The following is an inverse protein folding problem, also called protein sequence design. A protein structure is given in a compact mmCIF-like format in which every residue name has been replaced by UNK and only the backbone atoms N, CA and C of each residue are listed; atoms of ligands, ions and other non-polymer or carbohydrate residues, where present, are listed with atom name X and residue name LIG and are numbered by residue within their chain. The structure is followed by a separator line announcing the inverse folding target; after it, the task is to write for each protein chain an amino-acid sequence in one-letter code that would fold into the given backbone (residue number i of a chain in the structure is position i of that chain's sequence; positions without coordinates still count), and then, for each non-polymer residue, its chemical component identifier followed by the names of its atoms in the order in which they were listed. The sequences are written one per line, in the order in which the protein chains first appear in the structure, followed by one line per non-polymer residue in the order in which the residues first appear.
data_IF_659492766569
#
_entry.id   IF_659492766569
#
_cell.length_a   1.000
_cell.length_b   1.000
_cell.length_c   1.000
_cell.angle_alpha   90.00
_cell.angle_beta   90.00
_cell.angle_gamma   90.00
#
_symmetry.space_group_name_H-M   'P 1'
#
loop_
_entity.id
_entity.type
_entity.pdbx_description
1 polymer ?
#
# COMPACT_ATOMS: atom_id res chain seq x y z
N UNK A 1 -33.78 21.41 40.68
CA UNK A 1 -33.18 22.54 40.35
C UNK A 1 -32.78 22.21 38.45
N UNK A 2 -33.49 22.60 37.69
CA UNK A 2 -33.73 22.32 36.54
C UNK A 2 -33.17 23.42 35.88
N UNK A 3 -31.98 23.77 35.08
CA UNK A 3 -31.57 24.79 34.16
C UNK A 3 -31.69 24.23 32.57
N UNK A 4 -32.70 25.18 32.04
CA UNK A 4 -33.35 25.25 30.52
C UNK A 4 -31.77 25.94 29.73
N UNK A 5 -31.19 25.94 29.28
CA UNK A 5 -30.75 26.60 28.02
C UNK A 5 -31.66 26.59 26.96
N UNK A 6 -31.64 27.88 26.36
CA UNK A 6 -32.39 28.61 25.27
C UNK A 6 -31.88 28.52 24.53
N UNK A 7 -31.83 27.49 22.88
CA UNK A 7 -31.24 27.92 21.88
C UNK A 7 -31.59 29.14 20.97
N UNK A 8 -30.69 30.29 20.81
CA UNK A 8 -30.96 31.34 20.21
C UNK A 8 -31.15 31.16 18.64
N UNK A 9 -31.91 31.00 17.63
CA UNK A 9 -32.10 30.84 16.68
C UNK A 9 -31.79 32.46 15.47
N UNK A 10 -30.59 32.27 15.20
CA UNK A 10 -30.16 33.63 14.18
C UNK A 10 -30.08 32.88 12.78
N UNK A 11 -31.40 33.57 11.84
CA UNK A 11 -31.80 33.50 10.57
C UNK A 11 -30.75 34.70 10.30
N UNK A 12 -29.84 35.07 8.80
CA UNK A 12 -28.94 35.25 8.60
C UNK A 12 -29.75 35.31 6.73
N UNK A 13 -30.33 35.42 6.40
CA UNK A 13 -30.25 35.37 4.68
C UNK A 13 -29.16 36.40 4.53
N UNK A 14 -28.60 36.15 3.67
CA UNK A 14 -27.41 36.70 2.22
C UNK A 14 -27.95 35.63 0.89
N UNK A 15 -28.68 36.93 -0.01
CA UNK A 15 -28.27 37.00 -1.53
C UNK A 15 -26.88 37.37 -2.03
N UNK A 16 -26.68 36.66 -2.24
CA UNK A 16 -24.84 37.42 -3.40
C UNK A 16 -24.66 36.18 -4.26
N UNK A 17 -25.22 36.15 -5.56
CA UNK A 17 -23.99 34.78 -6.24
C UNK A 17 -23.22 35.48 -6.87
N UNK A 18 -22.35 34.29 -6.96
CA UNK A 18 -21.46 34.42 -8.03
C UNK A 18 -20.53 33.24 -8.58
N UNK A 19 -21.65 32.66 -9.63
CA UNK A 19 -20.58 31.63 -10.57
C UNK A 19 -19.05 31.31 -10.74
N UNK A 20 -18.28 31.14 -9.91
CA UNK A 20 -17.45 30.88 -10.56
C UNK A 20 -16.64 29.62 -10.86
N UNK A 21 -16.72 29.25 -12.32
CA UNK A 21 -16.12 27.83 -12.78
C UNK A 21 -15.14 27.09 -12.26
N UNK A 22 -15.99 26.52 -11.41
CA UNK A 22 -14.90 25.06 -11.16
C UNK A 22 -14.06 24.47 -12.79
N UNK A 23 -12.82 24.54 -12.08
CA UNK A 23 -11.61 24.52 -13.11
C UNK A 23 -11.71 23.01 -12.99
N UNK A 24 -12.39 21.86 -14.35
CA UNK A 24 -12.28 20.80 -14.28
C UNK A 24 -10.54 20.24 -14.63
N UNK A 25 -9.58 20.13 -13.72
CA UNK A 25 -8.20 19.35 -13.97
C UNK A 25 -8.52 17.98 -14.81
N UNK A 26 -8.73 18.09 -15.69
CA UNK A 26 -8.22 16.67 -16.46
C UNK A 26 -6.64 16.60 -16.04
N UNK A 27 -6.26 15.65 -15.38
CA UNK A 27 -5.21 15.39 -15.68
C UNK A 27 -4.91 14.17 -16.81
N UNK A 28 -4.31 15.00 -17.96
CA UNK A 28 -3.96 13.53 -18.77
C UNK A 28 -2.84 13.08 -18.17
N UNK A 29 -2.51 11.60 -18.17
CA UNK A 29 -1.87 10.56 -17.99
C UNK A 29 0.15 11.41 -18.73
N UNK A 30 0.50 11.59 -17.75
CA UNK A 30 1.69 12.26 -18.64
C UNK A 30 2.66 11.03 -18.68
N UNK A 31 2.87 10.67 -19.99
CA UNK A 31 4.08 9.85 -20.47
C UNK A 31 5.25 10.31 -19.71
N UNK A 32 5.66 9.32 -18.91
CA UNK A 32 7.00 9.65 -18.11
C UNK A 32 8.23 9.29 -19.19
N UNK A 33 8.80 10.76 -19.44
CA UNK A 33 10.25 10.66 -20.07
C UNK A 33 10.84 10.02 -19.48
N UNK A 34 11.78 8.69 -20.02
CA UNK A 34 13.07 8.69 -19.37
C UNK A 34 14.09 9.37 -19.43
N UNK A 35 14.56 9.94 -18.43
CA UNK A 35 15.93 10.33 -18.12
C UNK A 35 16.99 9.21 -18.47
N UNK A 36 18.13 9.34 -18.83
CA UNK A 36 19.64 8.76 -18.78
C UNK A 36 19.81 8.67 -18.07
N UNK A 37 20.29 8.08 -17.01
CA UNK A 37 21.26 7.40 -16.16
C UNK A 37 20.97 7.07 -14.84
N UNK A 38 20.15 5.39 -14.57
CA UNK A 38 20.40 4.84 -14.25
C UNK A 38 19.57 3.85 -14.33
N UNK A 39 20.03 2.01 -14.15
CA UNK A 39 19.12 0.79 -15.04
C UNK A 39 17.91 1.17 -13.75
N UNK A 40 16.87 0.94 -13.86
CA UNK A 40 16.14 0.57 -13.08
C UNK A 40 16.40 -0.87 -12.83
N UNK A 41 15.64 -1.48 -11.76
CA UNK A 41 16.51 -2.87 -11.48
C UNK A 41 16.18 -3.75 -12.22
N UNK A 42 16.71 -4.50 -12.74
CA UNK A 42 16.20 -5.41 -13.87
C UNK A 42 14.96 -6.45 -13.33
N UNK A 43 14.17 -6.29 -13.85
CA UNK A 43 12.73 -6.37 -14.14
C UNK A 43 12.17 -8.51 -13.28
N UNK A 44 13.28 -8.41 -12.89
CA UNK A 44 13.79 -10.13 -12.13
C UNK A 44 13.80 -9.81 -10.92
N UNK A 45 12.87 -11.27 -10.48
CA UNK A 45 12.88 -11.21 -8.66
C UNK A 45 14.20 -11.64 -8.47
N UNK A 46 15.13 -11.06 -7.28
CA UNK A 46 16.24 -11.33 -6.74
C UNK A 46 16.04 -13.01 -6.40
N UNK A 47 17.05 -13.71 -5.73
CA UNK A 47 17.02 -15.17 -5.26
C UNK A 47 16.80 -14.82 -3.67
N UNK A 48 17.02 -13.84 -3.31
CA UNK A 48 16.87 -13.84 -1.69
C UNK A 48 16.48 -11.98 -1.45
N UNK A 49 15.31 -12.03 -0.48
CA UNK A 49 15.26 -10.54 -0.04
C UNK A 49 16.25 -9.84 0.87
N UNK A 50 17.04 -9.07 0.46
CA UNK A 50 17.90 -8.43 1.70
C UNK A 50 17.66 -7.40 2.73
N UNK A 51 16.88 -8.37 3.90
CA UNK A 51 16.36 -7.64 4.62
C UNK A 51 17.67 -6.95 5.80
N UNK A 52 18.83 -6.79 5.48
CA UNK A 52 20.02 -6.24 6.41
C UNK A 52 19.52 -5.15 7.55
N UNK A 53 18.87 -4.26 6.51
CA UNK A 53 18.78 -2.41 7.09
C UNK A 53 17.82 -2.81 8.09
N UNK A 54 17.06 -3.97 8.57
CA UNK A 54 16.53 -4.30 9.61
C UNK A 54 16.74 -4.72 10.62
N UNK A 55 18.28 -5.23 11.13
CA UNK A 55 18.62 -5.89 11.80
C UNK A 55 18.51 -5.45 12.99
N UNK A 56 17.93 -5.94 14.06
CA UNK A 56 17.91 -5.54 15.78
C UNK A 56 17.30 -4.72 16.08
N UNK A 57 16.23 -3.96 14.94
CA UNK A 57 15.44 -2.93 14.90
C UNK A 57 13.85 -3.29 15.66
N UNK A 58 12.87 -2.38 16.31
CA UNK A 58 11.60 -3.07 16.08
C UNK A 58 11.10 -2.14 14.86
N UNK A 59 10.48 -3.02 14.30
CA UNK A 59 9.66 -2.67 13.11
C UNK A 59 8.15 -2.93 12.89
N UNK A 60 7.46 -1.62 12.05
CA UNK A 60 6.17 -2.01 11.97
C UNK A 60 6.15 -1.78 10.38
N UNK A 61 5.57 -3.05 10.08
CA UNK A 61 4.95 -3.18 8.74
C UNK A 61 3.77 -2.96 8.41
N UNK A 62 3.82 -2.18 6.95
CA UNK A 62 2.66 -1.66 6.39
C UNK A 62 2.89 -2.10 5.37
N UNK A 63 1.59 -2.35 4.37
CA UNK A 63 1.58 -2.93 3.34
C UNK A 63 0.26 -2.89 2.37
N UNK A 64 0.22 -2.30 1.32
CA UNK A 64 -0.42 -2.20 0.40
C UNK A 64 -0.62 -3.25 -0.49
N UNK A 65 -1.73 -4.00 0.19
CA UNK A 65 -1.77 -5.64 -0.40
C UNK A 65 -2.00 -5.51 -2.31
N UNK A 66 -3.09 -4.74 -2.45
CA UNK A 66 -2.78 -4.65 -4.16
C UNK A 66 -2.03 -4.52 -5.29
N UNK A 67 -1.09 -3.02 -4.28
CA UNK A 67 -0.20 -3.10 -4.97
C UNK A 67 0.97 -4.28 -5.16
N UNK A 68 1.48 -4.67 -4.07
CA UNK A 68 2.19 -6.16 -3.59
C UNK A 68 2.02 -6.85 -4.71
N UNK A 69 0.85 -7.35 -4.38
CA UNK A 69 0.28 -8.61 -5.18
C UNK A 69 0.23 -8.21 -6.78
N UNK A 70 -0.27 -7.10 -6.90
CA UNK A 70 -0.31 -7.02 -8.85
C UNK A 70 0.90 -7.10 -9.41
N UNK A 71 1.70 -6.32 -8.86
CA UNK A 71 3.28 -6.79 -8.46
C UNK A 71 3.86 -7.69 -8.93
N UNK A 72 3.31 -8.54 -7.95
CA UNK A 72 3.94 -10.00 -7.91
C UNK A 72 3.07 -11.18 -9.18
N UNK A 73 2.10 -11.21 -9.40
CA UNK A 73 1.12 -12.05 -10.08
C UNK A 73 1.75 -11.10 -11.58
N UNK A 74 2.24 -9.88 -12.05
CA UNK A 74 2.88 -10.20 -13.27
C UNK A 74 4.34 -10.54 -12.86
N UNK A 75 4.63 -11.05 -11.99
CA UNK A 75 6.09 -11.52 -11.79
C UNK A 75 6.06 -13.19 -12.20
N UNK A 76 4.99 -13.32 -12.28
CA UNK A 76 4.04 -15.25 -12.47
C UNK A 76 4.52 -15.07 -10.81
N UNK A 77 4.06 -14.73 -9.80
CA UNK A 77 4.12 -15.49 -8.54
C UNK A 77 3.04 -14.68 -7.60
N UNK A 78 2.89 -15.42 -6.61
CA UNK A 78 2.13 -14.43 -5.24
C UNK A 78 3.20 -14.08 -4.33
N UNK A 79 2.70 -13.31 -3.77
CA UNK A 79 3.99 -12.86 -2.35
C UNK A 79 3.05 -13.49 -1.29
N UNK A 80 4.01 -13.68 -0.52
CA UNK A 80 3.97 -14.63 1.20
C UNK A 80 3.89 -13.49 2.16
N UNK A 81 2.75 -12.67 2.59
CA UNK A 81 2.54 -12.18 3.87
C UNK A 81 3.46 -13.23 5.31
N UNK A 82 2.99 -14.49 5.22
CA UNK A 82 3.73 -15.09 6.47
C UNK A 82 5.57 -15.03 6.21
N UNK A 83 5.86 -16.06 5.16
CA UNK A 83 6.99 -16.03 4.69
C UNK A 83 7.84 -14.10 5.03
N UNK A 84 7.43 -13.06 4.53
CA UNK A 84 7.59 -11.98 5.24
C UNK A 84 8.22 -11.66 6.98
N UNK A 85 6.60 -11.69 7.43
CA UNK A 85 7.23 -11.95 8.61
C UNK A 85 7.72 -12.55 9.56
N UNK A 86 8.22 -14.04 8.71
CA UNK A 86 8.58 -15.49 9.38
C UNK A 86 10.64 -14.48 9.24
N UNK A 87 10.67 -14.24 7.91
CA UNK A 87 11.91 -13.31 7.61
C UNK A 87 12.27 -12.27 8.18
N UNK A 88 11.60 -11.29 8.64
CA UNK A 88 11.60 -10.01 9.51
C UNK A 88 11.46 -10.57 11.04
N UNK A 89 10.99 -11.56 11.50
CA UNK A 89 11.24 -12.20 13.10
C UNK A 89 12.55 -12.72 13.01
N UNK A 90 13.54 -13.31 11.78
CA UNK A 90 14.25 -13.40 12.03
C UNK A 90 15.46 -12.56 12.29
N UNK A 91 14.79 -11.34 11.74
CA UNK A 91 16.18 -10.12 11.88
C UNK A 91 15.87 -9.23 12.51
N UNK A 92 15.03 -8.83 13.04
CA UNK A 92 14.30 -7.71 13.80
C UNK A 92 13.03 -8.32 14.70
N UNK A 93 12.43 -7.37 15.69
CA UNK A 93 11.35 -7.02 16.18
C UNK A 93 10.12 -6.76 15.80
N UNK A 94 9.18 -7.20 14.65
CA UNK A 94 8.02 -7.12 14.52
C UNK A 94 7.24 -6.77 15.57
N UNK A 95 7.29 -5.29 15.49
CA UNK A 95 5.79 -4.81 16.70
C UNK A 95 4.55 -4.27 16.08
N UNK A 96 4.31 -4.62 15.01
CA UNK A 96 3.12 -4.14 14.26
C UNK A 96 2.98 -4.57 12.71
N UNK A 97 2.03 -5.39 12.24
CA UNK A 97 2.06 -5.59 10.77
C UNK A 97 0.52 -6.03 10.48
N UNK A 98 0.64 -4.79 9.47
CA UNK A 98 -0.66 -4.06 8.73
C UNK A 98 -1.04 -4.30 7.10
N UNK A 99 -1.89 -4.76 7.04
CA UNK A 99 -2.44 -4.91 5.30
C UNK A 99 -3.91 -4.09 5.02
N UNK A 100 -3.65 -3.40 4.26
CA UNK A 100 -4.43 -2.51 3.69
C UNK A 100 -5.03 -3.25 2.36
N UNK A 101 -6.66 -4.25 2.22
CA UNK A 101 -6.72 -5.13 1.45
C UNK A 101 -8.32 -4.20 1.26
N UNK A 102 -8.41 -4.55 0.08
CA UNK A 102 -9.83 -3.81 -1.15
C UNK A 102 -10.62 -5.54 -0.67
N UNK A 103 -11.93 -5.77 -0.37
CA UNK A 103 -12.99 -6.98 -0.61
C UNK A 103 -14.03 -7.14 -1.20
N UNK A 104 -15.11 -7.69 -1.80
CA UNK A 104 -16.05 -7.52 -2.07
C UNK A 104 -16.63 -8.01 -0.78
N UNK A 105 -18.00 -7.51 -0.50
CA UNK A 105 -18.55 -7.92 0.29
C UNK A 105 -19.15 -9.09 0.72
N UNK A 106 -18.77 -9.68 1.86
CA UNK A 106 -19.05 -11.15 2.46
C UNK A 106 -17.88 -12.31 1.78
N UNK A 107 -16.76 -11.33 1.20
CA UNK A 107 -15.07 -12.46 0.67
C UNK A 107 -14.20 -11.83 1.73
N UNK A 108 -14.32 -12.86 3.09
CA UNK A 108 -13.73 -13.00 4.12
C UNK A 108 -12.55 -13.66 3.92
N UNK A 109 -12.04 -14.27 2.38
CA UNK A 109 -10.93 -15.20 2.55
C UNK A 109 -9.63 -14.88 2.71
N UNK A 110 -9.17 -13.57 1.75
CA UNK A 110 -8.27 -12.52 1.80
C UNK A 110 -7.91 -12.15 3.65
N UNK A 111 -9.15 -11.57 4.14
CA UNK A 111 -8.63 -10.98 6.14
C UNK A 111 -8.52 -12.37 6.51
N UNK A 112 -8.64 -13.59 6.42
CA UNK A 112 -8.75 -14.29 6.88
C UNK A 112 -7.46 -15.46 6.93
N UNK A 113 -6.99 -15.05 5.93
CA UNK A 113 -5.70 -15.67 5.13
C UNK A 113 -4.49 -14.62 6.37
N UNK A 114 -4.73 -13.37 5.85
CA UNK A 114 -3.61 -12.39 6.51
C UNK A 114 -3.78 -12.64 8.36
N UNK A 115 -4.66 -12.88 8.82
CA UNK A 115 -5.04 -12.74 10.19
C UNK A 115 -4.87 -14.20 10.82
N UNK A 116 -4.51 -15.52 10.16
CA UNK A 116 -4.12 -16.68 10.64
C UNK A 116 -2.20 -16.27 10.47
N UNK A 117 -1.78 -15.43 9.61
CA UNK A 117 -0.48 -14.93 9.53
C UNK A 117 0.09 -14.40 10.41
N UNK A 118 -0.63 -13.70 11.35
CA UNK A 118 -0.42 -12.28 11.98
C UNK A 118 0.05 -11.11 11.38
N UNK A 119 -0.80 -10.95 10.57
CA UNK A 119 -1.57 -9.36 10.35
C UNK A 119 -2.34 -8.93 11.01
N UNK A 120 -2.61 -7.84 10.74
CA UNK A 120 -3.90 -6.86 10.82
C UNK A 120 -4.76 -7.00 9.31
N UNK A 121 -5.44 -7.05 8.85
CA UNK A 121 -6.42 -6.63 7.85
C UNK A 121 -6.92 -5.96 7.89
N UNK A 122 -6.62 -4.55 7.68
CA UNK A 122 -7.85 -3.59 7.38
C UNK A 122 -8.72 -3.71 5.92
N UNK A 123 -10.16 -3.95 6.30
CA UNK A 123 -10.86 -4.22 4.80
C UNK A 123 -11.59 -3.37 4.63
N UNK A 124 -11.06 -3.12 3.26
CA UNK A 124 -11.75 -1.50 2.67
C UNK A 124 -12.89 -1.90 1.80
N UNK A 125 -13.71 -2.02 2.01
CA UNK A 125 -15.02 -2.12 0.79
C UNK A 125 -14.72 -1.58 -0.83
N UNK A 126 -15.01 -2.42 -1.64
CA UNK A 126 -14.73 -1.73 -3.14
C UNK A 126 -16.06 -1.12 -3.53
N UNK A 127 -16.24 0.44 -3.68
CA UNK A 127 -17.14 1.19 -4.11
C UNK A 127 -17.12 0.75 -5.60
N UNK A 128 -18.70 0.85 -5.65
CA UNK A 128 -18.90 0.88 -7.47
C UNK A 128 -19.16 2.24 -7.08
N UNK A 129 -18.42 3.32 -8.49
CA UNK A 129 -18.78 4.44 -9.41
C UNK A 129 -18.76 4.30 -10.86
N UNK A 130 -20.19 5.24 -10.74
CA UNK A 130 -20.69 5.00 -12.24
C UNK A 130 -19.41 5.69 -12.94
N UNK A 131 -18.99 4.86 -14.13
CA UNK A 131 -17.52 6.10 -15.14
C UNK A 131 -18.45 6.43 -16.47
N UNK A 132 -17.87 6.56 -17.57
CA UNK A 132 -18.65 6.97 -18.76
C UNK A 132 -18.06 5.81 -19.30
N UNK A 133 -17.62 4.70 -18.87
CA UNK A 133 -17.13 3.68 -19.93
C UNK A 133 -17.59 2.60 -19.07
N UNK A 134 -18.40 2.81 -18.16
CA UNK A 134 -19.05 1.65 -17.35
C UNK A 134 -18.79 1.89 -15.96
N UNK A 135 -19.13 0.70 -14.78
CA UNK A 135 -18.98 0.94 -13.36
C UNK A 135 -17.42 0.75 -13.19
N UNK A 136 -16.71 1.54 -12.65
CA UNK A 136 -15.64 1.12 -11.41
C UNK A 136 -15.56 1.24 -10.37
N UNK A 137 -14.85 -0.21 -10.28
CA UNK A 137 -14.29 -0.29 -8.54
C UNK A 137 -13.44 0.48 -8.35
N UNK A 138 -13.77 1.54 -7.00
CA UNK A 138 -12.51 2.64 -6.58
C UNK A 138 -12.17 2.12 -5.22
N UNK A 139 -11.61 2.09 -4.59
CA UNK A 139 -11.03 2.55 -3.06
C UNK A 139 -9.82 3.15 -3.01
N UNK A 140 -10.08 4.09 -2.22
CA UNK A 140 -8.68 4.98 -1.87
C UNK A 140 -8.01 4.14 -0.41
N UNK A 141 -7.46 3.28 -0.84
CA UNK A 141 -6.47 2.56 -0.23
C UNK A 141 -5.40 3.56 0.42
N UNK A 142 -4.61 4.42 -0.03
CA UNK A 142 -3.33 5.74 0.29
C UNK A 142 -4.19 6.14 1.28
N UNK A 143 -5.42 6.88 1.59
CA UNK A 143 -5.64 7.57 2.92
C UNK A 143 -6.07 6.26 4.19
N UNK A 144 -6.24 5.35 3.65
CA UNK A 144 -6.68 4.39 4.74
C UNK A 144 -4.98 4.31 5.45
N UNK A 145 -4.58 3.39 4.61
CA UNK A 145 -2.92 3.31 4.90
C UNK A 145 -2.09 4.23 5.19
N UNK A 146 -2.55 5.21 5.14
CA UNK A 146 -1.52 6.46 5.34
C UNK A 146 -1.91 7.30 7.26
N UNK A 147 -3.68 6.97 7.27
CA UNK A 147 -3.98 6.78 8.60
C UNK A 147 -3.65 6.14 9.34
N UNK A 148 -3.52 5.19 9.42
CA UNK A 148 -3.39 3.82 9.90
C UNK A 148 -1.47 4.05 10.23
N UNK A 149 -0.91 4.38 9.36
CA UNK A 149 0.72 4.43 9.24
C UNK A 149 0.87 5.72 10.67
N UNK A 150 -0.05 6.62 10.26
CA UNK A 150 0.14 7.96 11.39
C UNK A 150 -0.08 7.61 12.51
N UNK A 151 -0.99 6.55 13.06
CA UNK A 151 -1.78 6.43 13.93
C UNK A 151 -0.28 5.13 14.57
N UNK A 152 0.04 4.62 13.81
CA UNK A 152 1.49 3.61 14.19
C UNK A 152 2.50 4.72 14.67
N UNK A 153 2.71 5.58 13.88
CA UNK A 153 4.05 6.54 14.23
C UNK A 153 3.56 7.49 15.70
N UNK A 154 2.27 7.82 15.63
CA UNK A 154 1.67 8.56 17.31
C UNK A 154 2.07 7.31 18.58
N UNK A 155 1.30 5.89 18.28
CA UNK A 155 1.26 5.45 19.64
C UNK A 155 1.97 4.04 19.52
N UNK A 156 3.15 4.19 18.61
CA UNK A 156 4.09 2.69 18.74
C UNK A 156 5.41 3.29 18.81
N UNK A 157 6.14 2.41 19.73
CA UNK A 157 7.89 2.67 20.30
C UNK A 157 8.13 1.63 18.75
N UNK A 158 8.74 2.35 17.60
CA UNK A 158 9.22 2.18 16.09
C UNK A 158 10.64 2.39 16.13
N UNK A 159 11.66 1.31 15.48
CA UNK A 159 12.61 2.07 14.83
C UNK A 159 13.12 2.04 13.55
N UNK A 160 12.17 0.88 13.25
CA UNK A 160 11.80 1.17 11.67
C UNK A 160 10.02 0.91 10.77
N UNK A 161 10.02 1.53 9.89
CA UNK A 161 8.83 1.52 9.58
C UNK A 161 8.76 0.79 7.87
N UNK A 162 8.59 -0.12 8.30
CA UNK A 162 8.65 -0.98 6.79
C UNK A 162 7.26 -0.92 5.78
N UNK A 163 7.55 -0.07 4.70
CA UNK A 163 5.79 0.01 3.90
C UNK A 163 6.67 -0.88 2.22
N UNK A 164 5.30 -2.09 2.38
CA UNK A 164 5.50 -2.86 1.48
C UNK A 164 4.35 -2.37 0.40
N UNK A 165 4.78 -1.29 -0.97
CA UNK A 165 4.37 -0.82 -2.09
C UNK A 165 5.33 -0.55 -2.59
N UNK A 166 5.07 -0.38 -3.83
CA UNK A 166 5.99 0.19 -5.00
C UNK A 166 5.09 1.60 -5.63
N UNK A 167 4.32 2.12 -5.02
CA UNK A 167 3.43 3.44 -4.90
C UNK A 167 4.19 4.38 -4.64
N UNK A 168 5.01 5.35 -5.46
CA UNK A 168 5.71 6.42 -4.72
C UNK A 168 5.05 7.98 -4.39
N UNK A 169 3.68 8.11 -4.21
CA UNK A 169 2.96 9.04 -4.36
C UNK A 169 2.51 8.65 -2.31
N UNK A 170 2.35 7.62 -2.21
CA UNK A 170 2.11 6.92 -0.97
C UNK A 170 2.97 6.76 -0.09
N UNK A 171 4.00 6.18 -0.61
CA UNK A 171 5.35 6.64 0.25
C UNK A 171 5.78 7.43 0.54
N UNK A 172 6.06 8.63 0.01
CA UNK A 172 6.38 9.12 -0.05
C UNK A 172 5.82 10.63 0.93
N UNK A 173 4.20 10.13 0.57
CA UNK A 173 3.62 11.14 2.29
C UNK A 173 3.79 10.63 3.04
N UNK A 174 3.88 9.80 3.19
CA UNK A 174 3.94 8.43 4.67
C UNK A 174 5.85 8.90 5.32
N UNK A 175 6.92 8.77 4.19
CA UNK A 175 8.51 9.10 4.67
C UNK A 175 8.36 10.66 5.43
N UNK A 176 7.30 11.67 4.08
CA UNK A 176 7.65 12.62 5.27
C UNK A 176 6.72 13.26 6.05
N UNK A 177 5.65 12.46 6.05
CA UNK A 177 5.38 12.66 7.95
C UNK A 177 6.22 12.03 8.68
N UNK A 178 6.62 11.11 8.40
CA UNK A 178 7.66 10.04 9.76
C UNK A 178 8.64 10.58 9.69
N UNK A 179 9.42 12.13 9.11
CA UNK A 179 10.28 12.54 8.82
C UNK A 179 9.86 13.77 9.71
N UNK A 180 8.70 14.21 9.67
CA UNK A 180 8.37 15.38 10.06
C UNK A 180 7.98 15.41 11.63
N UNK A 181 7.31 14.42 12.46
CA UNK A 181 6.69 13.75 13.47
C UNK A 181 7.84 13.00 14.18
N UNK A 182 8.43 11.99 13.50
CA UNK A 182 9.33 10.75 14.16
C UNK A 182 10.55 10.70 13.59
N UNK A 183 11.23 11.81 13.95
CA UNK A 183 12.68 11.51 12.97
C UNK A 183 13.97 10.74 13.33
N UNK A 184 13.56 10.42 14.18
CA UNK A 184 14.39 8.99 14.21
C UNK A 184 13.74 7.73 14.05
N UNK A 185 12.81 7.70 13.41
CA UNK A 185 11.96 6.27 12.54
C UNK A 185 13.01 6.19 11.31
N UNK A 186 13.93 5.72 10.79
CA UNK A 186 13.83 5.16 9.77
C UNK A 186 12.82 4.42 8.88
N UNK A 187 12.12 5.26 7.32
CA UNK A 187 11.55 4.80 6.41
C UNK A 187 12.14 3.70 5.65
N UNK A 188 12.03 2.43 5.54
CA UNK A 188 12.55 1.23 4.24
C UNK A 188 11.00 1.05 3.31
N UNK A 189 11.73 0.69 1.97
CA UNK A 189 10.63 0.33 1.22
C UNK A 189 10.60 -0.98 1.03
N UNK A 190 9.56 -1.71 0.97
CA UNK A 190 9.47 -3.21 0.10
C UNK A 190 8.88 -3.38 -1.10
N UNK A 191 9.07 -3.61 -2.01
CA UNK A 191 8.85 -3.20 -3.48
C UNK A 191 9.28 -4.51 -4.40
N UNK A 192 8.14 -5.00 -5.72
CA UNK A 192 8.00 -5.31 -6.56
C UNK A 192 9.01 -5.02 -7.26
N UNK A 193 10.22 -5.63 -8.22
CA UNK A 193 11.48 -4.93 -8.98
C UNK A 193 9.93 -5.15 -10.66
N UNK A 194 10.71 -3.68 -10.92
CA UNK A 194 9.61 -3.57 -12.04
C UNK A 194 8.39 -2.77 -11.75
N UNK A 195 7.79 -2.61 -10.90
CA UNK A 195 6.82 -2.05 -10.36
C UNK A 195 6.77 -1.05 -8.85
N UNK A 196 7.92 -0.82 -8.77
CA UNK A 196 7.84 0.22 -8.27
C UNK A 196 8.63 2.06 -8.91
N UNK A 197 7.61 2.77 -8.20
CA UNK A 197 7.62 4.27 -8.72
C UNK A 197 9.31 4.62 -8.84
N UNK A 198 9.90 5.28 -9.69
CA UNK A 198 10.73 5.73 -10.30
C UNK A 198 11.05 7.16 -9.17
N UNK A 199 9.95 7.52 -8.41
CA UNK A 199 9.69 8.49 -7.26
C UNK A 199 10.70 8.12 -6.36
N UNK A 200 10.51 7.48 -5.82
CA UNK A 200 11.34 6.32 -4.86
C UNK A 200 12.54 6.93 -4.64
N UNK A 201 13.28 6.45 -5.82
CA UNK A 201 14.65 6.66 -6.14
C UNK A 201 15.28 7.79 -6.20
N UNK A 202 14.69 8.71 -7.02
CA UNK A 202 14.85 10.03 -6.66
C UNK A 202 14.60 11.07 -5.72
N UNK A 203 14.32 10.60 -4.16
CA UNK A 203 14.03 10.96 -2.88
C UNK A 203 14.99 9.92 -1.58
N UNK A 204 15.97 9.90 -2.05
CA UNK A 204 17.11 8.66 -1.46
C UNK A 204 16.89 9.14 -0.14
N UNK A 205 17.07 10.53 0.23
CA UNK A 205 17.13 11.47 1.00
C UNK A 205 15.89 10.95 2.14
N UNK A 206 14.92 10.94 2.28
CA UNK A 206 13.79 10.30 2.75
C UNK A 206 13.81 8.88 3.13
N UNK A 207 14.16 8.00 2.66
CA UNK A 207 14.28 6.89 2.70
C UNK A 207 15.62 6.05 3.38
N UNK A 208 16.04 5.23 4.35
CA UNK A 208 17.14 4.12 4.43
C UNK A 208 17.36 3.44 3.74
N UNK A 209 16.53 2.85 3.60
CA UNK A 209 16.73 1.51 1.84
C UNK A 209 15.37 1.34 1.47
N UNK A 210 16.04 0.88 -0.36
CA UNK A 210 14.60 0.38 -0.99
C UNK A 210 14.96 -1.03 -1.00
N UNK A 211 14.16 -1.98 -0.35
CA UNK A 211 14.48 -3.69 -0.67
C UNK A 211 13.64 -4.10 -1.63
N UNK A 212 14.41 -4.62 -2.71
CA UNK A 212 13.85 -5.37 -3.50
C UNK A 212 13.06 -6.84 -3.14
N UNK A 213 11.61 -6.65 -3.71
CA UNK A 213 10.91 -8.33 -3.09
C UNK A 213 11.57 -9.56 -3.77
N UNK A 214 12.39 -10.29 -3.29
CA UNK A 214 13.26 -11.38 -3.69
C UNK A 214 12.51 -12.78 -3.72
N UNK A 215 12.48 -14.02 -4.54
CA UNK A 215 11.88 -15.05 -4.37
C UNK A 215 11.37 -16.15 -3.71
N UNK A 216 12.23 -15.81 -2.41
CA UNK A 216 12.60 -16.17 -0.89
C UNK A 216 11.02 -15.92 -0.53
N UNK A 217 10.49 -14.53 -1.05
CA UNK A 217 9.29 -14.09 -0.42
C UNK A 217 8.01 -14.50 -1.15
N UNK A 218 8.27 -15.29 -1.66
CA UNK A 218 6.86 -15.64 -2.85
C UNK A 218 6.61 -17.19 -3.23
N UNK A 219 5.58 -17.25 -3.99
CA UNK A 219 4.99 -18.60 -3.99
C UNK A 219 4.80 -18.56 -5.97
N UNK A 220 5.08 -20.37 -6.47
CA UNK A 220 5.03 -19.60 -7.79
C UNK A 220 3.16 -19.59 -7.81
N UNK A 221 2.96 -19.07 -9.27
CA UNK A 221 1.48 -19.76 -9.71
C UNK A 221 1.17 -21.01 -9.61
N UNK A 222 0.91 -21.96 -9.45
CA UNK A 222 0.28 -23.23 -9.57
C UNK A 222 -0.16 -22.80 -10.89
N UNK A 223 0.28 -23.07 -11.99
CA UNK A 223 -0.53 -23.42 -13.87
C UNK A 223 -0.78 -24.75 -12.98
N UNK A 224 -2.26 -24.65 -13.01
CA UNK A 224 -3.13 -26.11 -13.08
C UNK A 224 -2.90 -26.10 -14.63
N UNK A 225 -2.64 -27.58 -14.88
CA UNK A 225 -2.28 -27.33 -16.69
C UNK A 225 -3.98 -27.24 -16.52
N UNK A 226 -4.37 -26.92 -17.59
CA UNK A 226 -5.74 -26.75 -18.50
C UNK A 226 -5.91 -28.08 -18.44
N UNK A 227 -6.50 -28.66 -17.86
CA UNK A 227 -7.21 -30.32 -18.71
C UNK A 227 -7.86 -29.84 -20.00
N UNK A 228 -7.06 -29.68 -20.82
CA UNK A 228 -7.33 -30.33 -22.32
C UNK A 228 -8.24 -31.12 -22.30
N UNK A 229 -9.75 -30.76 -22.09
CA UNK A 229 -10.65 -31.39 -22.35
C UNK A 229 -10.90 -31.58 -23.93
N UNK A 230 -10.10 -33.20 -24.17
CA UNK A 230 -10.84 -33.43 -25.62
C UNK A 230 -11.94 -33.56 -26.04
N UNK A 231 -12.40 -32.55 -26.51
CA UNK A 231 -13.68 -32.66 -27.06
C UNK A 231 -13.73 -33.98 -28.23
N UNK A 232 -14.51 -34.95 -27.82
CA UNK A 232 -15.00 -36.29 -28.68
C UNK A 232 -15.80 -35.87 -29.31
N UNK A 233 -15.94 -35.22 -30.39
CA UNK A 233 -16.73 -34.95 -31.48
C UNK A 233 -16.88 -36.80 -32.22
N UNK A 234 -18.35 -37.25 -31.65
CA UNK A 234 -19.25 -38.09 -32.68
C UNK A 234 -19.63 -38.17 -32.98
#
# INVERSE_FOLDING_TARGET
MTSRFLLQKNSRRLHGGLAKGVAVFRRTPKTCKTMPGEPAPSGQLPAATDLSSLQGARVALVADDENVRIGALRQQCRFSYGLLLDRVTKEAKPVAAIAVITAAPGDDGRQNYLETRGWQALVLPREQHAGANGPRLYTNVDTDLGTETGYLLGTTSIDVLLICSGDGDLCLSIARAAARHRPKVRVVTLAVPGSASHQLWRRRDLFAAHIALGRDLTRPLNRQPSASNPKTYV
#
